data_IF_868718921870
#
_entry.id   IF_868718921870
#
_cell.length_a   1.000
_cell.length_b   1.000
_cell.length_c   1.000
_cell.angle_alpha   90.00
_cell.angle_beta   90.00
_cell.angle_gamma   90.00
#
_symmetry.space_group_name_H-M   'P 1'
#
loop_
_entity.id
_entity.type
_entity.pdbx_description
1 polymer ?
#
# COMPACT_ATOMS: atom_id res chain seq x y z
N UNK A 1 -0.33 -52.10 -28.44
CA UNK A 1 1.04 -50.93 -28.81
C UNK A 1 1.07 -49.45 -27.47
N UNK A 2 1.94 -49.86 -26.94
CA UNK A 2 2.25 -49.44 -25.75
C UNK A 2 3.97 -48.41 -26.45
N UNK A 3 3.37 -46.69 -26.16
CA UNK A 3 4.87 -45.65 -26.72
C UNK A 3 4.71 -44.57 -25.86
N UNK A 4 5.58 -44.81 -24.90
CA UNK A 4 6.78 -44.10 -24.36
C UNK A 4 6.12 -42.69 -23.48
N UNK A 5 6.41 -42.42 -22.46
CA UNK A 5 6.36 -41.62 -21.06
C UNK A 5 7.35 -40.34 -21.81
N UNK A 6 7.10 -39.20 -21.38
CA UNK A 6 8.16 -38.30 -21.22
C UNK A 6 7.24 -37.06 -20.06
N UNK A 7 8.14 -37.26 -19.22
CA UNK A 7 7.87 -36.50 -18.04
C UNK A 7 8.65 -34.88 -17.99
N UNK A 8 8.21 -33.96 -17.88
CA UNK A 8 8.77 -33.01 -18.23
C UNK A 8 9.25 -32.27 -16.76
N UNK A 9 10.33 -32.27 -16.25
CA UNK A 9 10.07 -31.91 -14.21
C UNK A 9 10.86 -30.35 -15.24
N UNK A 10 9.87 -28.87 -15.19
CA UNK A 10 10.58 -27.73 -14.98
C UNK A 10 10.36 -27.45 -13.45
N UNK A 11 11.60 -27.75 -13.09
CA UNK A 11 12.36 -27.52 -11.86
C UNK A 11 12.53 -26.04 -12.30
N UNK A 12 11.88 -24.85 -11.98
CA UNK A 12 12.34 -22.97 -11.46
C UNK A 12 11.83 -23.12 -10.24
N UNK A 13 13.13 -23.71 -9.72
CA UNK A 13 13.60 -22.98 -8.45
C UNK A 13 13.70 -20.97 -8.43
N UNK A 14 12.78 -19.85 -7.52
CA UNK A 14 12.86 -19.03 -7.39
C UNK A 14 13.67 -18.83 -5.45
N UNK A 15 14.46 -18.38 -6.01
CA UNK A 15 15.24 -18.62 -4.50
C UNK A 15 14.76 -17.68 -3.61
N UNK A 16 14.67 -17.62 -2.07
CA UNK A 16 14.22 -17.35 -0.73
C UNK A 16 15.38 -15.96 -0.72
N UNK A 17 14.59 -14.84 -1.13
CA UNK A 17 15.26 -13.68 -0.42
C UNK A 17 14.84 -13.39 0.83
N UNK A 18 15.01 -14.22 1.97
CA UNK A 18 14.90 -13.70 3.19
C UNK A 18 15.90 -12.11 3.55
N UNK A 19 14.97 -11.40 3.56
CA UNK A 19 15.87 -9.77 3.77
C UNK A 19 16.03 -10.21 5.47
N UNK A 20 17.13 -10.70 5.54
CA UNK A 20 18.05 -10.74 6.78
C UNK A 20 18.17 -9.14 7.17
N UNK A 21 18.23 -8.86 7.92
CA UNK A 21 18.94 -6.92 8.03
C UNK A 21 20.05 -7.61 8.37
N UNK A 22 21.21 -6.77 7.98
CA UNK A 22 22.58 -7.04 8.63
C UNK A 22 22.59 -5.84 9.46
N UNK A 23 22.47 -6.50 10.74
CA UNK A 23 22.92 -5.82 12.17
C UNK A 23 24.56 -5.00 11.96
N UNK A 24 24.80 -3.93 12.50
CA UNK A 24 26.07 -3.42 12.24
C UNK A 24 26.55 -3.78 13.59
N UNK A 25 27.35 -4.69 14.52
CA UNK A 25 28.10 -4.08 15.73
C UNK A 25 28.38 -2.79 15.99
N UNK A 26 28.26 -2.52 17.38
CA UNK A 26 28.52 -1.05 17.79
C UNK A 26 29.81 -0.89 17.63
N UNK A 27 30.08 0.83 17.33
CA UNK A 27 31.05 1.30 18.16
C UNK A 27 30.39 2.04 19.26
N UNK A 28 31.14 1.65 20.56
CA UNK A 28 30.55 2.61 21.90
C UNK A 28 30.60 3.82 21.31
N UNK A 29 29.95 4.93 21.41
CA UNK A 29 29.33 6.34 21.96
C UNK A 29 28.46 7.10 21.03
N UNK A 30 27.71 7.43 21.55
CA UNK A 30 26.46 8.88 21.54
C UNK A 30 25.55 8.06 20.62
N UNK A 31 24.40 8.24 20.63
CA UNK A 31 23.35 8.76 20.01
C UNK A 31 23.41 10.50 19.54
N UNK A 32 22.69 11.03 18.95
CA UNK A 32 21.81 10.45 18.74
C UNK A 32 20.72 10.36 16.43
N UNK A 33 20.02 10.19 16.22
CA UNK A 33 19.29 10.74 14.73
C UNK A 33 19.25 9.95 13.59
N UNK A 34 18.79 9.32 13.65
CA UNK A 34 18.05 8.66 12.00
C UNK A 34 18.24 9.55 11.17
N UNK A 35 18.72 10.20 10.01
CA UNK A 35 18.48 10.92 8.86
C UNK A 35 18.15 9.84 8.04
N UNK A 36 16.79 9.33 7.92
CA UNK A 36 16.04 8.55 6.59
C UNK A 36 15.75 9.75 5.71
N UNK A 37 16.75 9.32 4.55
CA UNK A 37 16.54 10.44 3.46
C UNK A 37 15.08 10.96 2.62
N UNK A 38 13.98 10.91 3.27
CA UNK A 38 12.65 11.40 3.01
C UNK A 38 13.13 12.19 1.73
N UNK A 39 12.68 11.72 0.64
CA UNK A 39 12.45 12.51 -0.18
C UNK A 39 10.87 12.90 0.12
N UNK A 40 11.54 14.37 0.20
CA UNK A 40 10.35 15.28 0.16
C UNK A 40 9.44 15.10 -1.04
N UNK A 41 8.21 14.47 -0.59
CA UNK A 41 7.75 14.79 -2.02
C UNK A 41 7.23 16.22 -2.26
N UNK A 42 6.52 16.04 -3.28
CA UNK A 42 6.49 17.86 -4.21
C UNK A 42 5.45 18.01 -2.84
N UNK A 43 5.55 19.29 -3.34
CA UNK A 43 3.94 20.36 -2.12
C UNK A 43 2.91 20.10 -3.51
N UNK A 44 2.26 19.23 -3.48
CA UNK A 44 0.96 18.93 -4.12
C UNK A 44 0.09 18.13 -3.76
N UNK A 45 -0.92 18.07 -2.62
CA UNK A 45 -1.84 17.03 -2.24
C UNK A 45 -0.98 15.93 -1.05
N UNK A 46 0.16 16.36 -0.86
CA UNK A 46 0.70 15.41 0.99
C UNK A 46 -1.15 15.45 1.11
N UNK A 47 -1.15 13.52 1.56
CA UNK A 47 -1.94 12.85 2.79
C UNK A 47 -1.58 13.92 4.35
N UNK A 48 -2.55 14.49 4.89
CA UNK A 48 -2.29 15.15 6.51
C UNK A 48 -1.07 13.80 7.17
N UNK A 49 -0.25 14.16 7.01
CA UNK A 49 0.89 13.39 7.69
C UNK A 49 0.74 13.02 8.96
N UNK A 50 -0.80 12.97 9.76
CA UNK A 50 -0.97 12.65 11.29
C UNK A 50 -2.28 12.67 10.83
N UNK A 51 -3.62 12.52 9.53
CA UNK A 51 -4.73 11.73 9.29
C UNK A 51 -4.74 10.21 10.08
N UNK A 52 -5.09 10.38 11.03
CA UNK A 52 -5.56 9.05 11.87
C UNK A 52 -6.08 7.60 10.84
N UNK A 53 -5.97 6.76 10.54
CA UNK A 53 -7.07 5.89 9.87
C UNK A 53 -8.49 5.49 10.55
N UNK A 54 -9.70 5.90 9.49
CA UNK A 54 -10.63 5.42 9.40
C UNK A 54 -11.33 7.13 10.04
N UNK A 55 -10.62 8.40 10.20
CA UNK A 55 -11.16 9.06 10.73
C UNK A 55 -11.71 10.39 9.42
N UNK A 56 -12.63 10.74 9.46
CA UNK A 56 -13.20 11.78 8.42
C UNK A 56 -12.37 12.22 7.29
N UNK A 57 -11.02 13.11 7.99
CA UNK A 57 -10.06 13.34 7.42
C UNK A 57 -9.02 12.47 6.50
N UNK A 58 -8.86 11.48 7.04
CA UNK A 58 -8.63 10.40 6.07
C UNK A 58 -9.43 10.18 4.81
N UNK A 59 -10.55 10.02 5.45
CA UNK A 59 -11.04 9.52 3.89
C UNK A 59 -11.42 10.11 3.07
N UNK A 60 -11.40 11.48 3.27
CA UNK A 60 -11.75 13.05 2.53
C UNK A 60 -10.35 12.63 1.97
N UNK A 61 -9.31 12.61 2.42
CA UNK A 61 -8.07 12.30 1.53
C UNK A 61 -7.80 11.71 0.92
N UNK A 62 -8.72 10.46 1.05
CA UNK A 62 -8.91 9.10 0.06
C UNK A 62 -9.19 9.38 -1.09
N UNK A 63 -10.57 9.81 -0.96
CA UNK A 63 -11.94 10.46 -1.45
C UNK A 63 -11.01 11.58 -2.90
N UNK A 64 -10.26 12.70 -2.74
CA UNK A 64 -9.60 13.46 -2.97
C UNK A 64 -8.37 12.90 -4.07
N UNK A 65 -7.46 11.70 -3.32
CA UNK A 65 -6.63 11.19 -4.09
C UNK A 65 -7.48 10.22 -4.98
N UNK A 66 -8.37 9.43 -5.13
CA UNK A 66 -8.82 8.27 -5.62
C UNK A 66 -9.93 9.24 -6.58
N UNK A 67 -10.76 10.34 -6.58
CA UNK A 67 -11.59 10.66 -7.03
C UNK A 67 -12.45 9.65 -6.69
N UNK A 68 -12.99 9.14 -5.97
CA UNK A 68 -13.99 8.22 -5.20
C UNK A 68 -15.30 8.40 -5.27
N UNK A 69 -15.84 10.48 -4.93
CA UNK A 69 -16.84 11.02 -5.30
C UNK A 69 -16.41 11.91 -6.19
N UNK A 70 -17.19 11.43 -7.29
CA UNK A 70 -16.69 12.76 -8.54
C UNK A 70 -18.10 13.55 -8.55
N UNK A 71 -18.15 15.05 -8.81
CA UNK A 71 -18.35 15.65 -9.31
C UNK A 71 -20.13 15.81 -7.48
N UNK A 72 -19.74 15.31 -6.86
CA UNK A 72 -20.76 15.09 -5.50
C UNK A 72 -21.18 13.93 -5.18
N UNK A 73 -21.22 13.05 -6.14
CA UNK A 73 -21.91 11.86 -6.80
C UNK A 73 -20.84 10.81 -6.35
N UNK A 74 -21.45 10.24 -5.36
CA UNK A 74 -20.34 9.36 -4.62
C UNK A 74 -20.93 8.37 -3.88
N UNK A 75 -20.21 7.13 -3.13
CA UNK A 75 -21.12 6.72 -1.92
C UNK A 75 -20.76 7.47 -1.00
N UNK A 76 -21.64 7.41 0.55
CA UNK A 76 -21.00 8.56 1.67
C UNK A 76 -19.85 7.34 2.16
N UNK A 77 -18.73 8.05 2.56
CA UNK A 77 -17.36 7.93 3.19
C UNK A 77 -18.03 6.85 4.29
N UNK A 78 -16.75 5.77 4.84
CA UNK A 78 -16.85 4.71 5.47
C UNK A 78 -18.53 3.58 5.70
N UNK A 79 -18.72 3.56 4.53
CA UNK A 79 -20.10 2.74 3.71
C UNK A 79 -19.02 1.48 3.26
N UNK A 80 -19.61 0.30 3.03
CA UNK A 80 -19.18 -0.82 2.18
C UNK A 80 -19.57 -0.22 0.81
N UNK A 81 -20.41 0.38 0.20
CA UNK A 81 -20.45 0.91 -0.88
C UNK A 81 -19.23 1.82 -1.45
N UNK A 82 -18.83 2.28 -0.91
CA UNK A 82 -17.41 3.42 -0.76
C UNK A 82 -16.43 2.59 -0.49
N UNK A 83 -15.59 1.48 0.65
CA UNK A 83 -14.90 0.81 0.19
C UNK A 83 -14.89 -0.67 -1.26
N UNK A 84 -15.84 -0.70 -1.73
CA UNK A 84 -15.58 -0.91 -3.11
C UNK A 84 -15.36 -0.02 -4.06
N UNK A 85 -16.07 1.20 -3.67
CA UNK A 85 -15.72 2.40 -4.94
C UNK A 85 -13.77 2.14 -4.90
N UNK A 86 -13.60 2.19 -3.71
CA UNK A 86 -12.07 2.48 -3.68
C UNK A 86 -11.47 1.75 -4.26
N UNK A 87 -12.01 -0.24 -3.67
CA UNK A 87 -11.30 -0.92 -4.58
C UNK A 87 -11.30 -1.06 -6.10
N UNK A 88 -12.42 -0.85 -6.78
CA UNK A 88 -12.42 -0.54 -8.14
C UNK A 88 -11.66 0.66 -8.82
N UNK A 89 -11.37 1.73 -8.12
CA UNK A 89 -10.41 2.87 -8.33
C UNK A 89 -8.95 2.04 -8.19
N UNK A 90 -8.65 1.44 -7.22
CA UNK A 90 -7.25 0.85 -7.25
C UNK A 90 -6.99 -0.57 -8.18
N UNK A 91 -8.08 -0.95 -8.74
CA UNK A 91 -7.83 -2.21 -9.59
C UNK A 91 -7.10 -3.25 -8.70
N UNK A 92 -6.23 -3.89 -10.04
CA UNK A 92 -5.36 -4.81 -9.82
C UNK A 92 -4.43 -4.74 -8.72
N UNK A 93 -4.27 -3.05 -7.58
CA UNK A 93 -3.32 -3.06 -6.95
C UNK A 93 -4.11 -2.70 -5.76
N UNK A 94 -5.61 -3.14 -5.99
CA UNK A 94 -7.07 -3.51 -4.36
C UNK A 94 -6.43 -4.21 -3.38
N UNK A 95 -6.60 -3.42 -2.15
CA UNK A 95 -5.91 -4.60 -0.51
C UNK A 95 -6.43 -5.44 -1.35
N UNK A 96 -6.02 -6.84 -0.75
CA UNK A 96 -7.13 -8.47 -0.34
C UNK A 96 -7.73 -8.54 0.64
N UNK A 97 -7.24 -8.07 1.31
CA UNK A 97 -7.60 -8.16 2.59
C UNK A 97 -9.59 -7.59 2.44
N UNK A 98 -10.31 -7.80 3.69
CA UNK A 98 -11.50 -7.66 3.73
C UNK A 98 -12.11 -6.09 3.40
N UNK A 99 -12.64 -5.32 2.75
CA UNK A 99 -13.20 -3.73 2.09
C UNK A 99 -13.32 -3.32 3.57
N UNK A 100 -13.43 -2.34 4.61
CA UNK A 100 -13.34 -1.57 5.37
C UNK A 100 -12.77 -2.16 6.68
N UNK A 101 -11.98 -3.12 6.61
CA UNK A 101 -11.19 -3.10 7.82
C UNK A 101 -9.97 -2.55 8.14
N UNK A 102 -9.31 -2.66 9.36
CA UNK A 102 -8.41 -2.18 9.64
C UNK A 102 -7.06 -2.16 8.90
N UNK A 103 -6.84 -3.84 8.42
CA UNK A 103 -5.93 -4.16 7.55
C UNK A 103 -5.86 -3.32 6.31
N UNK A 104 -7.44 -3.55 5.83
CA UNK A 104 -7.16 -2.52 4.49
C UNK A 104 -7.28 -1.08 4.34
N UNK A 105 -7.48 -0.65 5.75
CA UNK A 105 -7.54 0.56 5.60
C UNK A 105 -5.86 0.81 5.28
N UNK A 106 -4.74 0.32 6.19
CA UNK A 106 -3.16 0.24 6.42
C UNK A 106 -3.36 0.08 4.94
N UNK A 107 -3.46 -0.58 4.49
CA UNK A 107 -2.87 -1.34 2.98
C UNK A 107 -3.24 -0.41 2.05
N UNK A 108 -4.59 0.17 1.69
CA UNK A 108 -4.90 1.50 0.98
C UNK A 108 -4.17 2.99 1.08
N UNK A 109 -3.65 3.40 2.32
CA UNK A 109 -3.08 4.44 2.92
C UNK A 109 -1.70 4.35 2.41
N UNK A 110 -0.91 2.89 2.96
CA UNK A 110 0.27 3.11 2.45
C UNK A 110 0.45 2.97 0.70
N UNK A 111 -0.32 2.18 0.42
CA UNK A 111 -0.76 2.18 -1.29
C UNK A 111 -0.22 4.17 -2.22
N UNK A 112 -1.91 4.44 -1.47
CA UNK A 112 -1.98 6.11 -1.77
C UNK A 112 -0.59 7.27 -1.33
N UNK A 113 -0.43 6.71 -0.30
CA UNK A 113 1.05 7.42 -0.11
C UNK A 113 2.22 7.15 -0.87
N UNK A 114 2.46 6.13 -1.48
CA UNK A 114 3.74 5.64 -2.65
C UNK A 114 3.09 6.11 -3.83
N UNK A 115 1.86 6.06 -4.24
CA UNK A 115 1.38 7.21 -5.26
C UNK A 115 1.86 8.09 -5.80
N UNK A 116 1.09 8.94 -4.30
CA UNK A 116 1.33 10.18 -4.09
C UNK A 116 2.81 10.98 -4.41
N UNK A 117 3.87 9.86 -3.96
CA UNK A 117 5.01 10.12 -3.86
C UNK A 117 5.91 10.17 -5.19
N UNK A 118 5.31 9.73 -5.99
CA UNK A 118 5.92 8.69 -7.33
C UNK A 118 5.35 9.84 -8.00
N UNK A 119 4.46 10.58 -8.20
CA UNK A 119 3.54 11.69 -9.07
C UNK A 119 4.44 13.11 -8.70
#
# INVERSE_FOLDING_TARGET
MRFFLTVIPLTAAFIIAACSPPGPQAPAGAAPAAASTASSPAPGRLAPATAALGTPEWFSWVDTTLAVSDDGHGPQPNTPAWDQAVNAKLGEEAPQSEPGSAEWQQAVDALLRTRVAAH
#
